data_IF_395662072487
#
_entry.id   IF_395662072487
#
_cell.length_a   1.000
_cell.length_b   1.000
_cell.length_c   1.000
_cell.angle_alpha   90.00
_cell.angle_beta   90.00
_cell.angle_gamma   90.00
#
_symmetry.space_group_name_H-M   'P 1'
#
loop_
_entity.id
_entity.type
_entity.pdbx_description
1 polymer ?
#
# COMPACT_ATOMS: atom_id res chain seq x y z
N UNK A 1 3.40 22.06 -8.40
CA UNK A 1 3.80 21.54 -9.63
C UNK A 1 2.86 20.88 -10.53
N UNK A 2 2.47 21.38 -11.09
CA UNK A 2 1.52 20.58 -11.77
C UNK A 2 2.28 20.08 -13.01
N UNK A 3 2.28 18.32 -12.75
CA UNK A 3 2.40 17.58 -13.85
C UNK A 3 1.72 17.42 -15.26
N UNK A 4 1.93 18.44 -15.90
CA UNK A 4 0.72 18.18 -17.28
C UNK A 4 1.42 17.01 -17.75
N UNK A 5 0.92 16.70 -18.69
CA UNK A 5 1.30 15.29 -19.34
C UNK A 5 0.87 16.33 -20.47
N UNK A 6 0.90 17.03 -20.70
CA UNK A 6 0.98 18.37 -22.31
C UNK A 6 0.81 17.22 -23.83
N UNK A 7 1.11 16.17 -23.70
CA UNK A 7 1.28 15.01 -25.03
C UNK A 7 0.55 14.07 -24.82
N UNK A 8 -0.20 14.22 -26.22
CA UNK A 8 -1.57 13.13 -26.80
C UNK A 8 -0.93 11.95 -26.26
N UNK A 9 -0.92 10.88 -25.70
CA UNK A 9 -0.81 9.73 -25.38
C UNK A 9 -1.18 9.12 -26.89
N UNK A 10 -1.88 9.17 -27.72
CA UNK A 10 -1.86 8.38 -28.56
C UNK A 10 -0.23 8.79 -29.77
N UNK A 11 0.21 9.95 -29.09
CA UNK A 11 1.22 10.30 -30.41
C UNK A 11 2.63 9.83 -29.54
N UNK A 12 2.73 9.35 -28.50
CA UNK A 12 3.58 9.15 -27.72
C UNK A 12 3.93 7.70 -27.45
N UNK A 13 2.70 7.32 -27.73
CA UNK A 13 2.69 5.60 -27.16
C UNK A 13 3.86 4.75 -28.04
N UNK A 14 4.34 4.05 -27.95
CA UNK A 14 5.71 3.25 -28.48
C UNK A 14 5.56 1.37 -28.01
N UNK A 15 6.36 0.81 -28.95
CA UNK A 15 6.41 -0.38 -27.88
C UNK A 15 8.36 -0.45 -28.15
N UNK A 16 8.79 -1.93 -27.95
CA UNK A 16 10.38 -2.23 -27.95
C UNK A 16 10.48 -1.66 -29.32
N UNK A 17 11.04 -0.91 -29.49
CA UNK A 17 12.43 -0.28 -30.78
C UNK A 17 13.67 0.11 -30.59
N UNK A 18 14.64 0.02 -31.41
CA UNK A 18 15.37 0.45 -31.51
C UNK A 18 15.44 2.02 -30.46
N UNK A 19 16.48 1.96 -29.44
CA UNK A 19 17.32 3.15 -28.76
C UNK A 19 15.96 3.52 -27.39
N UNK A 20 14.88 2.49 -27.22
CA UNK A 20 13.78 3.14 -26.71
C UNK A 20 13.77 1.43 -25.12
N UNK A 21 15.00 0.72 -25.19
CA UNK A 21 15.07 -0.94 -24.35
C UNK A 21 14.25 -1.77 -24.37
N UNK A 22 13.99 -2.57 -23.24
CA UNK A 22 12.93 -3.88 -23.65
C UNK A 22 12.74 -4.05 -21.95
N UNK A 23 11.35 -4.16 -21.61
CA UNK A 23 11.21 -3.73 -20.04
C UNK A 23 11.71 -5.48 -19.19
N UNK A 24 11.84 -6.00 -20.14
CA UNK A 24 11.80 -7.79 -19.92
C UNK A 24 13.31 -8.06 -20.18
N UNK A 25 14.10 -7.26 -20.67
CA UNK A 25 15.95 -7.59 -20.98
C UNK A 25 16.77 -6.03 -21.11
N UNK A 26 16.12 -5.12 -19.48
CA UNK A 26 16.34 -3.68 -19.56
C UNK A 26 18.43 -3.70 -19.92
N UNK A 27 18.77 -2.79 -20.60
CA UNK A 27 19.95 -2.48 -20.76
C UNK A 27 20.44 -1.16 -20.58
N UNK A 28 19.44 -0.71 -21.23
CA UNK A 28 19.55 1.17 -21.38
C UNK A 28 18.85 2.01 -20.49
N UNK A 29 17.63 2.86 -20.68
CA UNK A 29 17.29 3.95 -20.15
C UNK A 29 16.16 3.15 -19.34
N UNK A 30 15.34 2.14 -19.75
CA UNK A 30 14.88 1.22 -18.54
C UNK A 30 15.90 0.74 -17.67
N UNK A 31 16.75 0.18 -17.57
CA UNK A 31 17.75 -0.25 -16.49
C UNK A 31 18.50 1.06 -15.58
N UNK A 32 18.66 2.06 -16.40
CA UNK A 32 18.97 3.23 -15.69
C UNK A 32 17.82 3.94 -14.45
N UNK A 33 16.38 3.69 -15.40
CA UNK A 33 15.32 4.19 -14.42
C UNK A 33 14.71 3.26 -13.48
N UNK A 34 15.34 2.30 -13.17
CA UNK A 34 15.02 1.14 -12.56
C UNK A 34 16.25 1.15 -11.46
N UNK A 35 17.58 1.02 -12.34
CA UNK A 35 18.26 1.77 -11.02
C UNK A 35 18.17 2.76 -10.06
N UNK A 36 17.66 3.62 -10.41
CA UNK A 36 16.97 5.20 -10.09
C UNK A 36 15.85 4.73 -8.79
N UNK A 37 15.32 3.66 -9.30
CA UNK A 37 13.85 4.22 -8.21
C UNK A 37 14.48 2.71 -7.37
N UNK A 38 15.31 1.84 -7.55
CA UNK A 38 16.18 0.97 -6.19
C UNK A 38 16.82 1.91 -5.26
N UNK A 39 17.98 2.86 -5.98
CA UNK A 39 18.63 3.93 -5.26
C UNK A 39 17.61 4.44 -4.29
N UNK A 40 16.98 5.18 -4.79
CA UNK A 40 15.58 6.38 -3.86
C UNK A 40 14.83 5.38 -2.84
N UNK A 41 14.87 3.96 -3.40
CA UNK A 41 13.96 3.25 -2.14
C UNK A 41 14.80 2.72 -1.21
N UNK A 42 15.87 2.94 -1.37
CA UNK A 42 16.96 1.65 -0.57
C UNK A 42 17.15 0.08 -0.57
N UNK A 43 16.59 0.00 -2.42
CA UNK A 43 16.73 -1.15 -2.66
C UNK A 43 17.90 -1.53 -2.90
N UNK A 44 18.48 -2.75 -3.46
CA UNK A 44 19.30 -3.55 -3.99
C UNK A 44 18.96 -4.05 -5.53
N UNK A 45 17.79 -3.92 -5.68
CA UNK A 45 16.75 -4.18 -7.26
C UNK A 45 16.05 -3.71 -6.75
N UNK A 46 15.41 -3.59 -8.36
CA UNK A 46 14.01 -2.85 -8.19
C UNK A 46 13.63 -3.62 -9.74
N UNK A 47 12.31 -3.48 -9.77
CA UNK A 47 11.98 -3.86 -11.27
C UNK A 47 10.28 -3.31 -11.38
N UNK A 48 10.26 -2.35 -12.52
CA UNK A 48 9.05 -1.76 -12.90
C UNK A 48 7.68 -2.26 -13.46
N UNK A 49 6.53 -2.64 -13.03
CA UNK A 49 5.39 -2.97 -12.96
C UNK A 49 4.42 -2.70 -13.65
N UNK A 50 4.10 -3.19 -15.02
CA UNK A 50 3.23 -2.26 -15.70
C UNK A 50 1.63 -3.32 -15.59
N UNK A 51 1.58 -4.39 -14.84
CA UNK A 51 0.62 -5.00 -14.37
C UNK A 51 -0.13 -4.79 -13.08
N UNK A 52 0.37 -3.96 -12.32
CA UNK A 52 0.08 -3.40 -11.01
C UNK A 52 0.75 -4.54 -10.49
N UNK A 53 0.69 -4.23 -8.87
CA UNK A 53 1.33 -4.95 -7.31
C UNK A 53 0.62 -6.70 -7.82
N UNK A 54 -0.76 -6.72 -8.58
CA UNK A 54 -0.90 -7.82 -8.34
C UNK A 54 0.36 -9.24 -9.11
N UNK A 55 0.77 -8.65 -10.03
CA UNK A 55 1.74 -9.30 -10.86
C UNK A 55 3.24 -9.60 -10.02
N UNK A 56 3.72 -7.75 -9.55
CA UNK A 56 4.48 -8.36 -8.11
C UNK A 56 4.44 -9.45 -7.32
N UNK A 57 3.19 -9.24 -6.86
CA UNK A 57 2.65 -10.52 -5.41
C UNK A 57 2.89 -12.02 -5.81
N UNK A 58 2.59 -12.06 -6.81
CA UNK A 58 2.71 -13.18 -7.98
C UNK A 58 3.74 -13.91 -8.26
N UNK A 59 4.51 -12.73 -8.53
CA UNK A 59 5.94 -13.48 -8.67
C UNK A 59 6.79 -13.41 -7.87
N UNK A 60 6.91 -12.74 -6.95
CA UNK A 60 7.28 -12.76 -5.49
C UNK A 60 7.26 -14.11 -4.95
N UNK A 61 6.14 -14.43 -4.84
CA UNK A 61 6.09 -15.66 -4.02
C UNK A 61 5.79 -16.95 -4.99
N UNK A 62 5.89 -17.30 -6.03
CA UNK A 62 6.55 -17.81 -7.43
C UNK A 62 8.11 -18.22 -7.20
N UNK A 63 8.50 -17.08 -6.98
CA UNK A 63 10.08 -16.90 -6.89
C UNK A 63 10.68 -17.51 -5.73
N UNK A 64 9.60 -17.75 -4.25
CA UNK A 64 10.50 -17.94 -3.06
C UNK A 64 9.72 -18.95 -2.60
N UNK A 65 8.50 -20.02 -3.60
CA UNK A 65 8.34 -21.15 -3.40
C UNK A 65 8.53 -21.84 -4.21
N UNK A 66 7.83 -23.18 -4.02
CA UNK A 66 7.93 -24.32 -5.01
C UNK A 66 6.08 -24.64 -4.74
N UNK A 67 5.97 -25.51 -5.67
CA UNK A 67 4.65 -26.41 -5.52
C UNK A 67 4.64 -27.00 -4.19
N UNK A 68 3.91 -26.94 -3.73
CA UNK A 68 3.41 -27.85 -2.93
C UNK A 68 4.27 -27.23 -1.43
N UNK A 69 4.72 -26.06 -1.28
CA UNK A 69 5.45 -25.98 -0.44
C UNK A 69 4.56 -24.66 0.86
N UNK A 70 5.17 -24.90 2.01
CA UNK A 70 4.20 -23.97 2.96
C UNK A 70 4.62 -22.45 2.83
N UNK A 71 3.49 -21.63 3.46
CA UNK A 71 3.86 -20.59 3.17
C UNK A 71 3.25 -19.62 4.59
N UNK A 72 3.92 -18.91 5.77
CA UNK A 72 3.19 -18.07 6.70
C UNK A 72 2.66 -16.85 5.81
N UNK A 73 1.23 -16.60 5.93
CA UNK A 73 0.57 -15.13 5.31
C UNK A 73 -0.13 -14.75 6.16
N UNK A 74 -0.24 -13.44 6.47
CA UNK A 74 -0.95 -12.73 7.35
C UNK A 74 -2.76 -12.95 6.45
N UNK A 75 -3.67 -12.87 6.75
CA UNK A 75 -4.93 -13.69 6.85
C UNK A 75 -5.73 -12.43 6.08
N UNK A 76 -5.47 -11.29 6.76
CA UNK A 76 -5.77 -9.86 6.32
C UNK A 76 -5.17 -9.45 4.46
N UNK A 77 -4.54 -10.32 4.07
CA UNK A 77 -3.35 -9.65 2.81
C UNK A 77 -4.37 -9.63 1.53
N UNK A 78 -4.21 -9.08 0.57
CA UNK A 78 -4.84 -8.82 -0.64
C UNK A 78 -5.19 -10.42 -1.40
N UNK A 79 -6.13 -10.19 -2.04
CA UNK A 79 -6.52 -11.51 -2.58
C UNK A 79 -5.48 -11.82 -3.70
N UNK A 80 -4.61 -11.38 -4.38
CA UNK A 80 -3.63 -11.92 -5.00
C UNK A 80 -2.79 -12.90 -4.49
N UNK A 81 -2.34 -12.58 -3.31
CA UNK A 81 -1.37 -13.25 -2.44
C UNK A 81 -2.53 -14.83 -2.46
N UNK A 82 -3.86 -14.55 -2.49
CA UNK A 82 -4.58 -16.35 -2.50
C UNK A 82 -4.57 -16.53 -3.68
N UNK A 83 -4.70 -16.21 -4.37
CA UNK A 83 -4.42 -16.56 -6.39
C UNK A 83 -2.87 -17.19 -6.06
N UNK A 84 -2.09 -16.42 -5.64
CA UNK A 84 -0.54 -17.17 -5.74
C UNK A 84 -0.42 -18.49 -5.43
N UNK A 85 -1.12 -18.65 -3.88
CA UNK A 85 -1.53 -19.58 -3.14
C UNK A 85 -2.27 -20.76 -4.18
N UNK A 86 -2.90 -20.59 -4.43
CA UNK A 86 -3.77 -20.96 -5.34
C UNK A 86 -3.18 -21.81 -6.79
N UNK A 87 -2.32 -21.02 -7.57
CA UNK A 87 -1.88 -21.29 -8.97
C UNK A 87 -0.37 -22.00 -8.33
N UNK A 88 0.17 -22.16 -7.50
CA UNK A 88 1.45 -22.88 -6.87
C UNK A 88 1.17 -23.91 -5.98
N UNK A 89 -0.41 -24.31 -6.14
CA UNK A 89 -0.52 -25.15 -4.75
C UNK A 89 -0.27 -24.96 -3.77
N UNK A 90 0.10 -24.12 -3.33
CA UNK A 90 0.75 -23.70 -1.71
C UNK A 90 0.11 -24.01 -0.78
N UNK A 91 0.61 -24.76 0.57
CA UNK A 91 -0.07 -25.19 1.46
C UNK A 91 0.44 -23.65 2.67
N UNK A 92 -0.89 -22.99 2.80
CA UNK A 92 -0.75 -21.93 3.75
C UNK A 92 -1.07 -21.79 5.05
N UNK A 93 -0.30 -20.90 6.28
CA UNK A 93 -0.23 -21.25 7.92
C UNK A 93 -0.20 -19.68 7.70
N UNK A 94 -1.66 -19.76 8.36
CA UNK A 94 -2.33 -17.86 8.35
C UNK A 94 -1.66 -17.38 10.11
N UNK A 95 -1.71 -16.36 9.63
CA UNK A 95 -1.65 -15.00 11.03
C UNK A 95 -2.36 -14.45 10.80
N UNK A 96 -3.41 -14.28 11.23
CA UNK A 96 -4.45 -13.65 12.01
C UNK A 96 -3.90 -12.34 12.97
N UNK A 97 -4.40 -11.44 12.60
CA UNK A 97 -4.01 -9.62 12.94
C UNK A 97 -5.01 -9.51 14.15
N UNK A 98 -4.66 -9.12 15.34
CA UNK A 98 -5.40 -8.91 16.42
C UNK A 98 -6.43 -8.10 16.41
N UNK A 99 -7.38 -8.16 17.39
CA UNK A 99 -8.60 -7.04 16.53
C UNK A 99 -8.86 -6.68 18.08
N UNK A 100 -8.75 -5.03 17.85
CA UNK A 100 -9.04 -3.80 18.66
C UNK A 100 -10.39 -3.60 18.86
N UNK A 101 -10.84 -4.12 20.14
CA UNK A 101 -12.31 -3.72 20.21
C UNK A 101 -13.03 -2.81 20.20
N UNK A 102 -12.20 -1.54 20.83
CA UNK A 102 -12.58 0.19 20.71
C UNK A 102 -12.63 0.27 19.44
N UNK A 103 -11.01 0.53 18.50
CA UNK A 103 -11.51 0.82 17.76
C UNK A 103 -12.33 0.38 16.36
N UNK A 104 -12.56 -1.11 16.42
CA UNK A 104 -12.86 -2.31 15.52
C UNK A 104 -12.13 -2.18 14.55
N UNK A 105 -11.27 -2.23 14.53
CA UNK A 105 -10.25 -2.37 13.87
C UNK A 105 -9.16 -3.73 13.80
N UNK A 106 -8.87 -4.39 12.71
CA UNK A 106 -7.78 -5.16 12.64
C UNK A 106 -6.04 -4.67 12.93
N UNK A 107 -5.83 -4.92 13.94
CA UNK A 107 -4.31 -4.32 14.32
C UNK A 107 -3.23 -4.85 13.68
N UNK A 108 -1.97 -4.52 13.72
CA UNK A 108 -0.65 -5.52 13.38
C UNK A 108 -0.06 -6.95 13.54
N UNK A 109 0.41 -7.20 12.43
CA UNK A 109 0.81 -8.45 13.00
C UNK A 109 1.99 -8.39 13.50
N UNK A 110 2.12 -9.27 15.21
CA UNK A 110 3.19 -9.14 15.97
C UNK A 110 4.27 -10.46 15.28
N UNK A 111 5.72 -9.83 15.72
CA UNK A 111 6.67 -10.79 15.72
C UNK A 111 6.97 -11.83 15.91
N UNK A 112 6.12 -11.68 17.52
CA UNK A 112 6.43 -12.92 18.74
C UNK A 112 4.82 -14.15 17.82
N UNK A 113 4.23 -13.87 17.13
CA UNK A 113 3.56 -14.21 16.23
C UNK A 113 3.90 -15.08 15.07
N UNK A 114 4.58 -14.35 14.38
CA UNK A 114 5.54 -14.82 13.75
C UNK A 114 6.53 -15.90 14.34
N UNK A 115 7.19 -15.62 14.79
CA UNK A 115 8.14 -16.32 15.65
C UNK A 115 7.53 -17.58 16.15
N UNK A 116 6.32 -18.14 17.26
CA UNK A 116 5.49 -18.87 17.08
C UNK A 116 4.93 -19.65 16.30
N UNK A 117 4.95 -18.81 15.06
CA UNK A 117 4.37 -19.74 13.85
C UNK A 117 5.37 -21.06 13.00
N UNK A 118 6.55 -19.87 13.22
CA UNK A 118 7.73 -20.45 12.49
C UNK A 118 8.03 -21.85 13.06
N UNK A 119 8.43 -21.86 14.87
CA UNK A 119 9.03 -22.77 15.28
C UNK A 119 7.76 -23.60 15.31
N UNK A 120 6.91 -23.61 15.37
CA UNK A 120 5.66 -24.86 15.20
C UNK A 120 5.50 -25.42 13.81
N UNK A 121 5.77 -24.81 13.05
CA UNK A 121 5.77 -24.89 10.85
C UNK A 121 7.19 -25.49 10.71
N UNK A 122 7.87 -25.85 10.90
CA UNK A 122 9.67 -25.69 10.69
C UNK A 122 9.30 -25.69 8.88
N UNK A 123 8.22 -26.67 8.55
CA UNK A 123 8.40 -26.51 6.72
C UNK A 123 7.88 -25.50 5.90
N UNK A 124 8.20 -23.87 6.98
CA UNK A 124 7.60 -23.11 6.42
C UNK A 124 8.66 -22.40 5.30
N UNK A 125 8.68 -21.49 3.85
CA UNK A 125 9.66 -21.55 2.76
C UNK A 125 9.76 -20.15 3.20
N UNK A 126 8.78 -19.53 3.07
CA UNK A 126 8.46 -17.67 3.50
C UNK A 126 7.77 -17.40 4.47
N UNK A 127 7.73 -16.11 4.51
CA UNK A 127 6.42 -15.38 5.11
C UNK A 127 6.20 -13.77 4.65
N UNK A 128 4.87 -14.09 3.84
CA UNK A 128 4.33 -12.85 3.43
C UNK A 128 2.92 -12.17 4.79
N UNK A 129 3.52 -11.14 4.48
CA UNK A 129 2.51 -9.87 5.09
C UNK A 129 2.12 -8.50 4.16
N UNK A 130 1.01 -7.65 4.97
CA UNK A 130 1.17 -6.57 4.68
C UNK A 130 0.97 -5.53 5.29
N UNK A 131 1.93 -4.88 5.19
CA UNK A 131 2.27 -3.36 6.06
C UNK A 131 2.15 -2.24 5.01
N UNK A 132 1.74 -0.99 5.26
CA UNK A 132 0.49 -0.81 6.02
C UNK A 132 -0.30 -1.95 5.23
N UNK A 133 -1.40 -1.82 6.76
CA UNK A 133 -3.14 -2.53 6.06
C UNK A 133 -3.75 -1.28 5.36
N UNK A 134 -4.70 -1.64 4.79
CA UNK A 134 -5.72 -0.69 3.80
C UNK A 134 -6.30 0.19 4.71
N UNK A 135 -5.96 0.06 6.32
CA UNK A 135 -6.82 1.01 7.40
C UNK A 135 -5.87 1.63 7.53
N UNK A 136 -4.35 1.27 6.97
CA UNK A 136 -3.34 2.31 7.11
C UNK A 136 -2.30 1.55 8.43
N UNK A 137 -2.63 0.51 8.93
CA UNK A 137 -1.81 -0.08 10.12
C UNK A 137 -0.75 -0.49 9.66
N UNK A 138 0.34 -0.15 10.53
CA UNK A 138 1.68 -0.81 10.09
C UNK A 138 2.55 -1.71 11.15
N UNK A 139 2.97 -2.60 10.71
CA UNK A 139 3.79 -3.64 11.67
C UNK A 139 5.10 -3.35 11.57
N UNK A 140 5.64 -4.01 13.00
CA UNK A 140 6.93 -3.76 13.21
C UNK A 140 7.75 -4.45 12.08
N UNK A 141 7.76 -4.31 10.74
CA UNK A 141 8.65 -5.12 9.31
C UNK A 141 9.86 -5.25 10.25
N UNK A 142 10.86 -4.30 10.68
CA UNK A 142 11.98 -4.82 11.33
C UNK A 142 12.07 -5.91 12.36
N UNK A 143 11.48 -5.91 13.20
CA UNK A 143 11.35 -7.10 14.10
C UNK A 143 10.75 -8.49 13.16
N UNK A 144 9.77 -9.08 12.45
CA UNK A 144 9.31 -9.67 11.76
C UNK A 144 10.38 -10.32 10.70
N UNK A 145 11.42 -9.40 9.71
CA UNK A 145 12.48 -9.59 9.07
C UNK A 145 13.37 -10.29 9.81
N UNK A 146 14.13 -9.75 11.03
CA UNK A 146 14.37 -10.50 12.10
C UNK A 146 13.63 -12.37 12.81
N UNK A 147 12.54 -12.12 13.02
CA UNK A 147 11.80 -13.50 12.97
C UNK A 147 12.21 -14.22 11.97
N UNK A 148 11.88 -14.09 10.85
CA UNK A 148 11.97 -15.00 9.73
C UNK A 148 13.85 -14.82 9.21
N UNK A 149 14.47 -14.02 9.41
CA UNK A 149 16.22 -14.69 9.39
C UNK A 149 16.47 -15.56 10.46
N UNK A 150 16.08 -15.33 10.98
CA UNK A 150 16.89 -16.34 12.05
C UNK A 150 16.82 -17.83 11.66
N UNK A 151 15.06 -17.99 10.79
CA UNK A 151 14.95 -19.68 10.17
C UNK A 151 15.79 -19.53 8.77
N UNK A 152 16.41 -18.41 8.50
CA UNK A 152 17.28 -18.03 6.65
C UNK A 152 15.74 -18.34 5.79
N UNK A 153 14.58 -17.57 6.33
CA UNK A 153 12.97 -18.00 5.24
C UNK A 153 13.21 -16.19 4.74
N UNK A 154 12.87 -15.52 3.78
CA UNK A 154 12.69 -14.74 3.25
C UNK A 154 11.48 -14.09 3.35
N UNK A 155 11.31 -12.69 3.89
CA UNK A 155 9.90 -12.04 4.25
C UNK A 155 10.01 -11.11 2.96
N UNK A 156 8.39 -11.27 2.30
CA UNK A 156 7.94 -10.58 1.36
C UNK A 156 6.83 -9.55 2.20
N UNK A 157 6.93 -8.43 1.58
CA UNK A 157 5.70 -7.31 2.06
C UNK A 157 4.97 -6.92 1.15
N UNK A 158 3.77 -6.67 1.24
CA UNK A 158 3.02 -6.37 0.30
C UNK A 158 2.49 -4.79 1.10
N UNK A 159 3.56 -3.69 0.34
CA UNK A 159 3.37 -2.17 0.42
C UNK A 159 3.05 -1.46 -0.25
N UNK A 160 1.96 -2.16 -0.53
CA UNK A 160 1.23 -1.28 -1.54
C UNK A 160 0.10 -0.07 -1.40
N UNK A 161 0.18 -0.05 -0.18
CA UNK A 161 -0.65 1.40 0.08
C UNK A 161 0.35 2.10 0.90
N UNK A 162 1.78 1.47 1.12
CA UNK A 162 2.94 2.40 1.50
C UNK A 162 4.30 3.31 0.23
N UNK A 163 3.60 3.24 -0.59
CA UNK A 163 4.52 3.75 -1.74
C UNK A 163 5.56 5.30 -1.41
N UNK A 164 4.94 5.75 -0.45
CA UNK A 164 5.26 7.19 0.07
C UNK A 164 5.89 7.22 0.93
N UNK A 165 6.14 6.01 1.46
CA UNK A 165 7.19 5.42 2.82
C UNK A 165 8.44 5.81 3.12
N UNK A 166 9.26 6.50 3.49
CA UNK A 166 10.81 6.81 3.36
C UNK A 166 11.13 8.21 3.05
N UNK A 167 9.99 9.18 2.03
CA UNK A 167 10.20 10.01 1.77
C UNK A 167 10.03 11.48 2.60
N UNK A 168 9.59 11.45 3.72
CA UNK A 168 9.24 12.54 4.50
C UNK A 168 8.99 11.93 5.83
N UNK A 169 9.93 12.43 7.11
CA UNK A 169 9.78 12.09 8.14
C UNK A 169 8.50 12.01 9.17
N UNK A 170 7.04 12.51 8.05
CA UNK A 170 6.19 12.72 8.96
C UNK A 170 5.48 11.28 8.53
N UNK A 171 5.96 10.36 7.57
CA UNK A 171 5.43 8.69 7.35
C UNK A 171 6.72 7.74 7.74
N UNK A 172 6.09 6.87 8.12
CA UNK A 172 7.05 5.89 8.37
C UNK A 172 8.08 5.68 7.45
N UNK A 173 9.62 4.98 7.83
CA UNK A 173 10.47 4.48 6.59
C UNK A 173 9.72 3.05 5.93
N UNK A 174 10.38 2.75 4.68
CA UNK A 174 9.65 1.75 4.15
C UNK A 174 10.40 0.64 4.26
N UNK A 175 9.71 -0.56 3.82
CA UNK A 175 10.21 -1.86 4.36
C UNK A 175 11.44 -2.41 3.33
N UNK A 176 11.95 -1.82 2.99
CA UNK A 176 12.98 -1.80 2.31
C UNK A 176 14.71 -1.95 3.34
N UNK A 177 14.04 0.04 3.86
CA UNK A 177 15.23 0.34 4.76
C UNK A 177 14.83 -1.05 6.38
N UNK A 178 13.50 -1.53 6.23
CA UNK A 178 13.59 -2.62 7.67
C UNK A 178 13.66 -4.01 7.11
N UNK A 179 14.88 -4.25 6.17
CA UNK A 179 15.16 -5.78 6.13
C UNK A 179 14.14 -6.49 5.10
N UNK A 180 12.83 -6.44 4.77
CA UNK A 180 12.28 -6.91 4.30
C UNK A 180 12.91 -7.33 2.83
N UNK A 181 13.13 -8.83 2.63
CA UNK A 181 13.93 -9.19 0.95
C UNK A 181 13.11 -9.01 -0.05
N UNK A 182 11.45 -8.97 0.21
CA UNK A 182 11.06 -8.39 -1.48
C UNK A 182 9.80 -7.41 -0.86
N UNK A 183 9.59 -6.30 -1.50
CA UNK A 183 8.60 -5.82 -1.29
C UNK A 183 7.91 -4.76 -2.46
N UNK A 184 6.61 -4.63 -2.28
CA UNK A 184 5.60 -4.94 -3.56
C UNK A 184 5.32 -3.09 -3.16
N UNK A 185 5.41 -2.05 -4.09
CA UNK A 185 4.26 -1.02 -4.06
C UNK A 185 4.13 -0.80 -5.11
N UNK A 186 2.30 -0.34 -5.01
CA UNK A 186 1.33 0.33 -5.77
C UNK A 186 1.78 1.95 -5.85
N UNK A 187 2.58 2.96 -7.03
CA UNK A 187 3.07 3.80 -6.88
C UNK A 187 1.81 4.68 -7.29
N UNK A 188 0.82 4.23 -8.13
CA UNK A 188 -0.80 4.75 -8.42
C UNK A 188 -1.61 5.01 -7.45
N UNK A 189 -1.33 4.75 -6.01
CA UNK A 189 -2.06 4.64 -5.03
C UNK A 189 -1.83 5.74 -4.21
N UNK A 190 -0.68 6.58 -3.96
CA UNK A 190 -0.06 7.11 -2.96
C UNK A 190 0.78 8.51 -3.30
N UNK A 191 1.12 8.04 -4.58
CA UNK A 191 2.46 8.58 -5.33
C UNK A 191 1.21 9.39 -7.04
N UNK A 192 1.42 10.07 -7.38
CA UNK A 192 1.62 10.74 -8.47
C UNK A 192 2.17 9.53 -9.92
N UNK A 193 1.12 8.84 -10.29
CA UNK A 193 1.65 7.99 -11.35
C UNK A 193 0.41 7.23 -11.68
N UNK A 194 0.29 6.92 -13.10
CA UNK A 194 -1.09 6.23 -13.56
C UNK A 194 -1.40 4.93 -13.16
N UNK A 195 -2.88 4.99 -13.03
CA UNK A 195 -3.32 3.21 -12.54
C UNK A 195 -2.60 1.94 -12.91
N UNK A 196 -2.44 1.27 -12.30
CA UNK A 196 -1.77 0.48 -13.04
C UNK A 196 -0.14 0.23 -12.51
N UNK A 197 0.79 1.29 -12.40
CA UNK A 197 2.10 1.17 -12.24
C UNK A 197 2.22 1.36 -10.52
N UNK A 198 3.81 0.29 -10.55
CA UNK A 198 3.87 -0.44 -9.80
C UNK A 198 5.21 -0.48 -9.78
N UNK A 199 6.01 -0.99 -8.45
CA UNK A 199 7.42 -1.45 -8.33
C UNK A 199 7.60 -2.97 -7.44
N UNK A 200 8.34 -3.93 -8.03
CA UNK A 200 9.09 -4.89 -7.09
C UNK A 200 10.32 -4.76 -6.77
N UNK A 201 11.14 -4.41 -5.20
CA UNK A 201 11.98 -4.68 -4.88
C UNK A 201 12.60 -5.67 -4.36
N UNK A 202 13.84 -5.96 -4.48
CA UNK A 202 14.65 -7.35 -4.25
C UNK A 202 15.61 -6.53 -2.86
N UNK A 203 16.37 -7.46 -2.08
CA UNK A 203 17.05 -7.08 -1.16
C UNK A 203 17.48 -8.01 -0.90
N UNK A 204 18.88 -8.22 -0.64
CA UNK A 204 19.90 -9.35 0.43
C UNK A 204 19.74 -10.32 -0.14
N UNK A 205 20.37 -11.28 0.20
CA UNK A 205 20.72 -13.17 -0.77
C UNK A 205 19.82 -14.27 -0.34
N UNK A 206 18.60 -14.25 0.30
CA UNK A 206 17.22 -14.65 0.70
C UNK A 206 16.71 -15.32 -0.45
N UNK A 207 16.49 -14.43 -1.37
CA UNK A 207 15.55 -14.50 -2.67
C UNK A 207 16.60 -15.20 -3.72
N UNK A 208 15.80 -16.19 -4.62
CA UNK A 208 16.68 -16.14 -5.77
C UNK A 208 16.36 -15.28 -6.86
N UNK A 209 16.82 -14.35 -7.20
CA UNK A 209 16.49 -12.75 -8.01
C UNK A 209 15.75 -13.05 -9.19
N UNK A 210 16.97 -14.17 -9.80
CA UNK A 210 16.93 -15.10 -11.46
C UNK A 210 15.23 -15.52 -11.46
N UNK A 211 14.33 -16.18 -10.08
CA UNK A 211 13.46 -17.17 -10.17
C UNK A 211 12.46 -15.98 -10.31
N UNK A 212 12.53 -14.61 -9.14
CA UNK A 212 11.64 -13.66 -9.33
C UNK A 212 11.87 -13.53 -10.77
N UNK A 213 12.69 -12.81 -11.37
CA UNK A 213 12.62 -12.14 -12.47
C UNK A 213 11.93 -12.94 -13.97
N UNK A 214 12.45 -14.30 -13.66
CA UNK A 214 11.39 -15.35 -14.58
C UNK A 214 9.89 -15.24 -14.22
N UNK A 215 9.90 -15.29 -13.22
CA UNK A 215 7.80 -14.67 -13.18
C UNK A 215 8.09 -13.39 -13.53
N UNK A 216 8.11 -12.41 -13.05
CA UNK A 216 7.90 -11.22 -13.76
C UNK A 216 8.09 -11.07 -15.41
N UNK A 217 9.21 -11.81 -16.14
CA UNK A 217 8.86 -12.44 -17.67
C UNK A 217 7.69 -12.73 -17.87
N UNK A 218 7.07 -13.67 -17.16
CA UNK A 218 6.25 -14.70 -17.66
C UNK A 218 4.68 -13.55 -17.06
N UNK A 219 4.39 -12.76 -16.35
CA UNK A 219 3.49 -12.61 -16.07
C UNK A 219 3.42 -11.29 -16.36
N UNK A 220 4.19 -10.30 -17.01
CA UNK A 220 3.49 -9.48 -17.04
C UNK A 220 3.27 -9.26 -18.75
N UNK A 221 2.88 -8.21 -19.62
CA UNK A 221 2.43 -8.32 -20.96
C UNK A 221 4.05 -8.12 -21.62
N UNK A 222 3.98 -8.95 -22.76
CA UNK A 222 5.45 -9.08 -23.42
C UNK A 222 5.29 -7.53 -23.98
N UNK A 223 4.47 -6.62 -24.61
CA UNK A 223 4.17 -5.44 -24.84
C UNK A 223 3.94 -4.68 -23.65
N UNK A 224 4.93 -4.37 -23.00
CA UNK A 224 4.40 -3.55 -21.96
C UNK A 224 4.25 -2.04 -22.16
N UNK A 225 3.33 -1.42 -21.15
CA UNK A 225 3.23 -0.01 -21.66
C UNK A 225 4.19 1.14 -21.89
N UNK A 226 4.75 1.71 -22.88
CA UNK A 226 5.59 2.60 -22.25
C UNK A 226 5.30 3.94 -21.37
N UNK A 227 3.69 4.20 -21.99
CA UNK A 227 3.31 5.16 -21.21
C UNK A 227 3.04 4.80 -19.67
N UNK A 228 2.98 3.61 -19.30
CA UNK A 228 2.92 3.32 -17.78
C UNK A 228 4.50 3.66 -17.12
N UNK A 229 5.45 3.11 -17.69
CA UNK A 229 6.96 3.20 -17.50
C UNK A 229 7.50 4.66 -17.56
N UNK A 230 6.81 5.36 -18.29
CA UNK A 230 6.86 6.92 -18.22
C UNK A 230 6.59 7.67 -17.12
N UNK A 231 5.81 6.86 -16.79
CA UNK A 231 4.63 7.89 -15.90
C UNK A 231 5.32 7.26 -14.09
N UNK A 232 5.84 6.20 -14.23
CA UNK A 232 6.88 5.36 -13.50
C UNK A 232 8.13 6.42 -13.22
N UNK A 233 8.62 6.84 -14.21
CA UNK A 233 10.15 7.27 -14.32
C UNK A 233 10.07 8.75 -13.76
N UNK A 234 8.83 9.46 -14.26
CA UNK A 234 8.56 10.78 -13.53
C UNK A 234 8.53 10.64 -12.44
N UNK A 235 7.80 9.83 -12.03
CA UNK A 235 6.86 9.58 -10.17
C UNK A 235 8.59 9.63 -9.43
N UNK A 236 9.61 8.94 -9.84
CA UNK A 236 10.84 8.54 -9.19
C UNK A 236 11.67 10.02 -9.46
N UNK A 237 11.45 10.45 -10.54
CA UNK A 237 12.41 12.06 -10.86
C UNK A 237 12.08 12.91 -10.01
N UNK A 238 10.74 13.10 -9.84
CA UNK A 238 10.11 14.22 -9.08
C UNK A 238 10.46 13.63 -7.43
N UNK A 239 10.24 12.37 -6.92
CA UNK A 239 11.02 12.12 -5.52
C UNK A 239 12.72 12.14 -5.15
N UNK A 240 13.48 12.11 -6.48
CA UNK A 240 14.57 12.14 -6.54
C UNK A 240 15.00 13.69 -6.15
N UNK A 241 14.23 14.51 -7.05
CA UNK A 241 14.74 16.17 -7.30
C UNK A 241 13.99 16.76 -6.29
N UNK A 242 12.94 16.46 -6.08
CA UNK A 242 11.49 17.81 -6.10
C UNK A 242 10.77 17.11 -4.25
N UNK A 243 11.77 15.94 -3.47
CA UNK A 243 10.39 15.11 -2.79
C UNK A 243 9.92 16.20 -1.77
N UNK A 244 10.62 17.37 -1.14
CA UNK A 244 10.48 18.20 -0.34
C UNK A 244 10.03 19.39 -0.60
N UNK A 245 9.73 19.86 -1.99
CA UNK A 245 8.57 20.59 -2.33
C UNK A 245 7.61 20.02 -2.54
N UNK A 246 7.39 19.08 -2.71
CA UNK A 246 6.00 18.16 -3.19
C UNK A 246 5.23 17.62 -1.56
N UNK A 247 6.35 16.95 -0.74
CA UNK A 247 5.88 16.48 0.41
C UNK A 247 5.62 17.82 1.59
N UNK A 248 6.30 18.82 1.92
CA UNK A 248 5.99 19.65 2.93
C UNK A 248 4.42 20.36 3.08
N UNK A 249 4.70 21.16 2.03
CA UNK A 249 2.98 21.18 1.83
C UNK A 249 1.63 20.01 1.62
N UNK A 250 1.96 19.42 1.26
CA UNK A 250 0.86 18.04 1.72
C UNK A 250 0.99 17.84 3.19
N UNK A 251 2.27 17.33 3.48
CA UNK A 251 2.36 17.49 5.06
C UNK A 251 1.68 18.85 5.98
N UNK A 252 1.67 19.64 5.58
CA UNK A 252 1.40 21.03 6.60
C UNK A 252 -0.09 20.70 5.76
N UNK A 253 -1.03 20.24 5.07
CA UNK A 253 -2.15 20.22 4.50
C UNK A 253 -2.99 19.13 5.47
N UNK A 254 -2.64 18.22 5.58
CA UNK A 254 -2.78 16.65 6.31
C UNK A 254 -2.69 16.63 7.54
N UNK A 255 -2.04 17.23 8.14
CA UNK A 255 -1.99 18.21 9.97
C UNK A 255 -3.29 18.96 10.48
N UNK A 256 -3.08 19.57 9.03
CA UNK A 256 -4.50 21.05 9.85
C UNK A 256 -5.74 20.10 9.22
N UNK A 257 -5.86 19.35 8.66
CA UNK A 257 -7.09 18.36 8.20
C UNK A 257 -7.35 17.57 9.22
N UNK A 258 -6.08 16.47 9.73
CA UNK A 258 -6.10 15.74 11.10
C UNK A 258 -6.25 16.32 11.98
N UNK A 259 -6.11 17.49 12.78
CA UNK A 259 -6.40 18.72 13.91
C UNK A 259 -7.72 18.93 14.00
N UNK A 260 -8.25 19.50 12.51
CA UNK A 260 -9.34 20.08 12.57
C UNK A 260 -10.64 18.64 12.90
N UNK A 261 -10.67 17.61 12.25
CA UNK A 261 -11.08 16.12 11.99
C UNK A 261 -10.93 15.90 13.90
N UNK A 262 -10.15 15.85 14.16
CA UNK A 262 -10.15 15.66 15.48
C UNK A 262 -10.88 16.37 17.03
N UNK A 263 -11.41 17.44 16.48
CA UNK A 263 -12.38 18.38 17.31
C UNK A 263 -13.66 17.83 17.05
N UNK A 264 -13.97 16.83 15.96
CA UNK A 264 -15.77 16.18 16.30
C UNK A 264 -15.86 15.35 17.53
N UNK A 265 -17.24 14.68 17.98
CA UNK A 265 -18.01 14.52 19.21
C UNK A 265 -17.99 13.10 18.85
N UNK A 266 -18.43 13.34 17.45
CA UNK A 266 -19.06 11.75 17.55
C UNK A 266 -18.52 11.11 16.12
N UNK A 267 -17.91 11.72 14.58
CA UNK A 267 -17.02 10.89 14.30
C UNK A 267 -15.84 11.45 14.75
N UNK A 268 -15.28 10.06 15.11
CA UNK A 268 -13.58 10.22 15.45
C UNK A 268 -12.87 9.64 14.25
N UNK A 269 -11.26 10.22 14.32
CA UNK A 269 -10.00 10.09 13.76
C UNK A 269 -9.95 8.46 14.60
N UNK A 270 -9.73 6.97 13.74
CA UNK A 270 -9.38 6.17 14.59
C UNK A 270 -7.86 6.01 14.10
N UNK A 271 -6.65 5.67 15.47
CA UNK A 271 -5.35 6.02 15.41
C UNK A 271 -5.10 4.85 16.35
N UNK A 272 -3.80 4.02 15.18
CA UNK A 272 -3.37 3.24 16.49
C UNK A 272 -1.97 4.03 17.12
N UNK A 273 -0.95 2.88 17.59
CA UNK A 273 0.43 3.13 17.93
C UNK A 273 1.17 3.76 16.49
N UNK A 274 1.10 2.59 15.63
CA UNK A 274 1.79 2.40 14.61
C UNK A 274 1.05 2.21 13.39
N UNK A 275 1.14 3.87 12.51
CA UNK A 275 0.32 3.80 11.80
C UNK A 275 0.54 4.99 10.61
N UNK A 276 -0.24 4.77 9.29
CA UNK A 276 -0.26 5.56 8.59
C UNK A 276 -1.00 6.76 8.32
N UNK A 277 -0.55 7.92 8.50
CA UNK A 277 -0.93 9.19 9.18
C UNK A 277 -1.76 10.08 7.50
N UNK A 278 -1.31 9.55 6.46
CA UNK A 278 -1.62 9.30 5.18
C UNK A 278 -3.46 8.77 4.86
N UNK A 279 -3.78 8.08 6.11
CA UNK A 279 -5.37 7.63 6.07
C UNK A 279 -5.67 7.95 7.48
N UNK A 280 -6.87 8.75 6.56
CA UNK A 280 -7.87 8.84 7.69
C UNK A 280 -9.03 8.13 7.68
N UNK A 281 -8.91 7.80 9.00
CA UNK A 281 -10.03 5.95 9.43
C UNK A 281 -11.11 7.07 9.87
N UNK A 282 -12.34 7.24 9.47
CA UNK A 282 -13.31 7.91 10.43
C UNK A 282 -14.48 7.22 10.73
N UNK A 283 -14.44 6.97 11.80
CA UNK A 283 -15.39 5.52 12.81
C UNK A 283 -16.55 6.72 13.29
N UNK A 284 -17.33 5.73 12.93
CA UNK A 284 -18.56 5.96 13.47
C UNK A 284 -19.03 4.71 15.13
N UNK A 285 -17.61 4.22 15.44
CA UNK A 285 -18.11 3.33 16.43
C UNK A 285 -18.90 3.38 18.11
N UNK A 286 -18.50 4.60 18.05
CA UNK A 286 -19.17 5.25 19.45
C UNK A 286 -21.09 5.56 19.67
N UNK A 287 -21.31 5.76 18.11
CA UNK A 287 -22.79 5.93 17.66
C UNK A 287 -23.60 4.51 17.39
N UNK A 288 -23.19 3.39 17.20
CA UNK A 288 -23.56 2.32 16.84
C UNK A 288 -24.79 1.80 18.22
N UNK A 289 -24.80 2.46 19.33
CA UNK A 289 -25.43 1.91 20.02
C UNK A 289 -26.63 2.70 20.01
N UNK A 290 -26.59 4.39 20.51
CA UNK A 290 -27.44 5.53 20.69
C UNK A 290 -28.25 5.53 19.58
N UNK A 291 -27.96 5.54 18.22
CA UNK A 291 -28.68 6.17 16.99
C UNK A 291 -29.93 4.66 16.61
N UNK A 292 -29.47 3.43 16.96
CA UNK A 292 -30.56 2.14 17.33
C UNK A 292 -31.81 2.67 17.88
N UNK A 293 -31.73 3.30 18.90
CA UNK A 293 -32.50 3.60 19.80
C UNK A 293 -33.39 4.77 19.43
N UNK A 294 -32.89 6.02 18.21
CA UNK A 294 -33.71 7.23 18.11
C UNK A 294 -34.17 7.23 16.57
N UNK A 295 -33.74 6.60 15.65
CA UNK A 295 -34.26 6.02 14.33
C UNK A 295 -34.25 5.01 13.60
N UNK A 296 -33.87 4.15 14.56
CA UNK A 296 -34.28 2.84 13.91
C UNK A 296 -33.16 2.03 12.81
N UNK A 297 -32.03 2.73 12.76
CA UNK A 297 -31.08 2.26 12.10
C UNK A 297 -29.49 2.46 12.75
N UNK A 298 -28.32 1.53 12.56
CA UNK A 298 -27.18 1.81 13.07
C UNK A 298 -26.19 2.76 12.56
N UNK A 299 -26.07 3.87 13.02
CA UNK A 299 -24.58 4.73 11.89
C UNK A 299 -24.18 3.59 11.83
N UNK A 300 -23.98 3.19 10.35
CA UNK A 300 -22.82 2.83 10.17
C UNK A 300 -21.81 3.31 9.04
N UNK A 301 -20.35 2.82 9.05
CA UNK A 301 -19.15 3.15 7.95
C UNK A 301 -19.95 3.37 6.32
N UNK A 302 -21.29 2.58 6.05
CA UNK A 302 -21.90 2.47 4.94
C UNK A 302 -22.59 3.59 5.09
N UNK A 303 -23.79 3.79 5.73
CA UNK A 303 -24.36 4.87 6.17
C UNK A 303 -23.38 6.12 5.77
N UNK A 304 -22.48 6.33 6.54
CA UNK A 304 -21.34 7.61 6.89
C UNK A 304 -20.77 7.99 5.03
N UNK A 305 -20.34 6.72 4.22
CA UNK A 305 -19.94 6.47 3.02
C UNK A 305 -21.21 7.27 1.98
N UNK A 306 -22.10 6.66 2.34
CA UNK A 306 -23.28 7.00 1.18
C UNK A 306 -23.65 8.53 1.59
N UNK A 307 -23.74 9.40 2.36
CA UNK A 307 -23.85 10.65 2.87
C UNK A 307 -22.71 11.38 2.39
N UNK A 308 -21.83 10.92 2.52
CA UNK A 308 -20.54 12.05 1.76
C UNK A 308 -20.33 11.55 0.66
N UNK A 309 -21.43 10.60 -0.21
CA UNK A 309 -21.14 10.77 -1.55
C UNK A 309 -21.83 11.65 -2.12
N UNK A 310 -23.33 11.08 -1.24
CA UNK A 310 -24.74 11.92 -1.99
C UNK A 310 -24.75 13.27 -1.76
N UNK A 311 -24.55 13.46 -0.42
CA UNK A 311 -24.92 14.98 -0.08
C UNK A 311 -23.44 16.22 -0.31
N UNK A 312 -22.30 15.69 -0.60
CA UNK A 312 -21.12 16.32 -0.66
C UNK A 312 -20.23 15.88 -1.42
N UNK A 313 -20.39 15.06 -2.65
CA UNK A 313 -20.06 14.22 -3.66
C UNK A 313 -18.35 13.96 -3.07
N UNK A 314 -18.32 13.56 -2.37
CA UNK A 314 -17.03 12.75 -1.98
C UNK A 314 -17.06 11.39 -1.42
N UNK A 315 -15.90 10.85 -2.51
CA UNK A 315 -16.00 9.39 -2.61
C UNK A 315 -15.05 8.76 -1.80
N UNK A 316 -15.28 8.44 -0.84
CA UNK A 316 -14.18 7.57 0.12
C UNK A 316 -13.78 6.29 -0.79
N UNK A 317 -12.56 5.67 0.10
CA UNK A 317 -12.07 4.80 -0.68
C UNK A 317 -12.70 3.36 -0.24
N UNK A 318 -12.98 3.47 1.04
CA UNK A 318 -13.99 2.08 1.42
C UNK A 318 -14.27 2.67 2.41
N UNK A 319 -15.44 1.64 3.16
CA UNK A 319 -16.73 1.53 3.98
C UNK A 319 -16.32 0.18 4.53
N UNK A 320 -16.35 0.47 6.07
CA UNK A 320 -16.39 -1.29 6.96
C UNK A 320 -18.10 -1.09 8.02
N UNK A 321 -18.25 -1.73 8.78
CA UNK A 321 -19.05 -1.69 9.40
C UNK A 321 -19.22 -1.04 9.86
N UNK A 322 -18.28 -0.35 11.02
CA UNK A 322 -17.76 1.16 11.65
C UNK A 322 -17.45 2.56 11.36
N UNK A 323 -16.71 2.67 10.00
CA UNK A 323 -15.87 3.10 9.66
C UNK A 323 -15.59 3.40 8.03
N UNK A 324 -15.40 4.80 7.90
CA UNK A 324 -14.91 4.93 5.86
C UNK A 324 -13.45 5.05 6.11
N UNK A 325 -12.83 5.42 4.95
CA UNK A 325 -11.57 5.42 5.39
C UNK A 325 -11.36 6.70 3.88
N UNK A 326 -10.66 8.05 3.79
CA UNK A 326 -10.51 8.43 2.76
C UNK A 326 -8.75 8.33 2.87
N UNK A 327 -7.71 7.67 1.59
CA UNK A 327 -6.92 8.31 1.28
C UNK A 327 -6.67 9.58 0.73
N UNK A 328 -5.41 9.68 1.31
CA UNK A 328 -4.98 11.14 1.14
C UNK A 328 -3.25 11.23 0.23
N UNK A 329 -2.94 11.79 -0.67
CA UNK A 329 -1.74 12.06 -1.44
C UNK A 329 -1.40 13.37 -1.68
N UNK A 330 -0.23 13.43 -2.02
CA UNK A 330 -0.06 14.99 -2.28
C UNK A 330 -0.35 15.55 -3.38
N UNK A 331 -1.24 14.90 -4.39
CA UNK A 331 -2.30 15.54 -5.20
C UNK A 331 -3.25 16.11 -4.27
N UNK A 332 -3.45 16.14 -3.10
CA UNK A 332 -4.67 17.04 -2.57
C UNK A 332 -4.22 18.60 -2.55
N UNK A 333 -5.82 19.15 -2.77
CA UNK A 333 -5.75 20.31 -2.72
C UNK A 333 -6.29 21.04 -1.28
N UNK A 334 -5.83 21.86 -0.85
CA UNK A 334 -6.56 23.23 0.53
C UNK A 334 -7.96 22.97 0.10
N UNK A 335 -8.64 23.10 -1.20
CA UNK A 335 -9.88 23.10 -0.95
C UNK A 335 -10.43 21.89 -0.82
N UNK A 336 -9.99 20.49 -1.52
CA UNK A 336 -10.49 19.06 -0.85
C UNK A 336 -10.63 18.67 0.67
N UNK A 337 -9.87 18.99 0.93
CA UNK A 337 -9.56 19.40 2.63
C UNK A 337 -10.16 19.77 3.34
N UNK A 338 -10.43 21.13 3.01
CA UNK A 338 -11.71 21.92 3.31
C UNK A 338 -13.07 21.52 3.15
N UNK A 339 -13.26 20.76 1.81
CA UNK A 339 -14.71 20.39 1.74
C UNK A 339 -14.90 18.71 2.38
N UNK A 340 -13.90 18.47 2.68
CA UNK A 340 -13.77 17.26 3.86
C UNK A 340 -14.34 17.56 4.65
N UNK A 341 -13.67 18.50 5.85
CA UNK A 341 -13.64 18.96 7.15
C UNK A 341 -14.94 19.50 7.32
N UNK A 342 -15.65 20.16 6.20
CA UNK A 342 -17.03 21.00 6.18
C UNK A 342 -17.64 19.82 6.15
N UNK A 343 -17.94 18.37 5.26
CA UNK A 343 -18.72 17.49 5.30
C UNK A 343 -19.16 16.64 6.68
N UNK A 344 -17.59 16.42 7.19
CA UNK A 344 -17.37 15.59 8.07
C UNK A 344 -18.32 16.31 9.36
N UNK A 345 -17.79 17.90 9.93
CA UNK A 345 -18.65 18.70 10.96
C UNK A 345 -19.73 18.91 10.83
N UNK A 346 -20.25 18.66 9.46
CA UNK A 346 -21.80 19.02 9.30
C UNK A 346 -22.67 17.29 9.57
N UNK A 347 -21.95 16.49 9.35
CA UNK A 347 -22.51 14.96 9.71
C UNK A 347 -22.21 14.73 11.32
N UNK A 348 -21.17 15.18 11.50
CA UNK A 348 -20.75 15.05 13.04
C UNK A 348 -22.21 15.48 14.10
N UNK A 349 -22.35 16.84 13.34
CA UNK A 349 -23.51 17.34 14.08
C UNK A 349 -24.88 16.85 14.06
N UNK A 350 -25.20 16.16 12.82
CA UNK A 350 -26.42 15.47 12.22
C UNK A 350 -26.51 13.75 13.07
N UNK A 351 -25.42 13.53 13.33
CA UNK A 351 -25.16 11.95 14.24
C UNK A 351 -25.18 12.19 15.52
N UNK A 352 -25.38 13.23 15.80
CA UNK A 352 -25.68 13.78 17.43
C UNK A 352 -26.85 12.68 17.51
N UNK A 353 -26.35 11.72 19.08
CA UNK A 353 -27.10 10.75 19.49
C UNK A 353 -28.85 12.08 20.09
#
# INVERSE_FOLDING_TARGET
MHMSWDADPYTVDITEIEGFDDLHHAEGILKEAQERAARIYHADETHFLVNGSTVGILSAIAGVTNKGDQILVARNCHKSVYHAIYMNELNPVYLYPRFDSELQLNIEISAEDVRRALNRYPQIRAVMIVSPTYDGIVSDVAEIAKAAHEKGLPLIVDEAHGAHFGFHPYFPENANQKGADIVIHSVHKTLPAFTQTALLHMNGNLVNREKVRRYLHMLQSSSPSYILMAGIDQCMEMLDHHCEEVFDPYVERLKRCREELGKCEHIRLAETKHYDKSKLVLSVAGLTKGLADTYGAEATGIQLQEDLLNQYHLQMEMAAGTYVIAMTSVGDTDEGMKRLIKAIYELDKKYKP
#
